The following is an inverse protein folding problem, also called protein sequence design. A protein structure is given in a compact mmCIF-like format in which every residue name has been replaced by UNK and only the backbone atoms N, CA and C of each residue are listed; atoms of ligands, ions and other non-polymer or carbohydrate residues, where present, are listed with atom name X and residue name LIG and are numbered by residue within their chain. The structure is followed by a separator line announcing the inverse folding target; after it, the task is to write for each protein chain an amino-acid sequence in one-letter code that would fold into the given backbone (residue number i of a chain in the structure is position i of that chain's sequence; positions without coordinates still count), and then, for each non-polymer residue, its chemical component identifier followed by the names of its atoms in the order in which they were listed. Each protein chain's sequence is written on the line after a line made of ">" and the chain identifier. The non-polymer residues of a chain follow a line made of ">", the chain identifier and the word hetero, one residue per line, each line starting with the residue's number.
data_IF_395890529226
#
_entry.id   IF_395890529226
#
_cell.length_a   1.000
_cell.length_b   1.000
_cell.length_c   1.000
_cell.angle_alpha   90.00
_cell.angle_beta   90.00
_cell.angle_gamma   90.00
#
_symmetry.space_group_name_H-M   'P 1'
#
loop_
_entity.id
_entity.type
_entity.pdbx_description
1 polymer ?
#
# COMPACT_ATOMS: atom_id res chain seq x y z
N UNK A 1 53.49 -50.58 -43.46
CA UNK A 1 52.80 -50.96 -42.13
C UNK A 1 53.08 -49.71 -40.93
N UNK A 2 52.80 -48.66 -40.65
CA UNK A 2 52.95 -47.99 -39.76
C UNK A 2 51.72 -46.78 -39.55
N UNK A 3 50.94 -47.42 -37.96
CA UNK A 3 50.06 -46.61 -38.01
C UNK A 3 50.11 -45.34 -37.20
N UNK A 4 48.78 -44.61 -37.50
CA UNK A 4 48.92 -43.11 -36.43
C UNK A 4 49.96 -42.01 -37.10
N UNK A 5 49.23 -40.72 -37.77
CA UNK A 5 47.84 -40.20 -37.99
C UNK A 5 47.43 -39.80 -36.79
N UNK A 6 47.64 -39.27 -35.82
CA UNK A 6 46.58 -37.80 -35.92
C UNK A 6 47.43 -36.40 -35.65
N UNK A 7 46.87 -35.57 -36.23
CA UNK A 7 46.50 -33.91 -36.18
C UNK A 7 45.86 -33.99 -34.58
N UNK A 8 46.12 -33.06 -33.59
CA UNK A 8 45.17 -32.51 -32.93
C UNK A 8 45.59 -31.25 -32.89
N UNK A 9 44.25 -29.94 -33.41
CA UNK A 9 44.06 -29.15 -33.38
C UNK A 9 44.15 -28.06 -31.85
N UNK A 10 45.12 -27.60 -31.83
CA UNK A 10 44.49 -26.15 -30.91
C UNK A 10 43.29 -25.93 -30.91
N UNK A 11 42.49 -25.94 -30.00
CA UNK A 11 40.99 -25.39 -30.24
C UNK A 11 41.15 -24.94 -28.98
N UNK A 12 41.04 -24.26 -28.11
CA UNK A 12 40.30 -22.95 -26.76
C UNK A 12 39.57 -22.37 -27.83
N UNK A 13 38.17 -22.15 -27.99
CA UNK A 13 37.59 -21.89 -26.73
C UNK A 13 36.16 -22.52 -26.76
N UNK A 14 35.39 -22.67 -25.62
CA UNK A 14 34.21 -21.51 -24.79
C UNK A 14 33.61 -21.67 -24.19
N UNK A 15 34.01 -21.25 -22.77
CA UNK A 15 33.27 -20.84 -21.12
C UNK A 15 31.78 -21.02 -21.41
N UNK A 16 30.84 -22.13 -21.33
CA UNK A 16 29.91 -21.97 -21.10
C UNK A 16 28.84 -20.68 -19.98
N UNK A 17 29.99 -19.74 -19.29
CA UNK A 17 29.56 -18.86 -18.52
C UNK A 17 28.42 -17.76 -19.05
N UNK A 18 28.29 -17.53 -20.37
CA UNK A 18 27.55 -16.85 -21.11
C UNK A 18 26.17 -17.13 -21.32
N UNK A 19 25.82 -18.30 -20.88
CA UNK A 19 24.17 -18.88 -20.56
C UNK A 19 23.79 -18.86 -19.35
N UNK A 20 24.51 -19.00 -17.84
CA UNK A 20 24.20 -18.00 -17.15
C UNK A 20 23.99 -17.08 -16.67
N UNK A 21 24.81 -16.31 -17.39
CA UNK A 21 25.04 -14.93 -17.23
C UNK A 21 23.63 -14.11 -17.82
N UNK A 22 23.50 -14.61 -19.21
CA UNK A 22 22.30 -14.16 -20.06
C UNK A 22 20.96 -14.75 -19.02
N UNK A 23 20.67 -16.05 -18.61
CA UNK A 23 19.81 -16.33 -17.85
C UNK A 23 19.33 -15.58 -16.30
N UNK A 24 20.47 -15.19 -15.95
CA UNK A 24 20.22 -14.53 -14.92
C UNK A 24 19.86 -12.98 -14.95
N UNK A 25 20.49 -12.45 -16.33
CA UNK A 25 20.38 -11.40 -16.48
C UNK A 25 18.69 -11.10 -17.10
N UNK A 26 18.25 -12.48 -17.61
CA UNK A 26 16.61 -12.73 -18.35
C UNK A 26 16.13 -12.79 -16.79
N UNK A 27 15.75 -13.54 -15.97
CA UNK A 27 15.45 -13.11 -14.37
C UNK A 27 15.18 -11.82 -13.85
N UNK A 28 16.12 -10.89 -14.29
CA UNK A 28 15.83 -9.41 -14.30
C UNK A 28 15.32 -8.82 -15.51
N UNK A 29 14.73 -9.42 -16.55
CA UNK A 29 13.98 -8.96 -17.31
C UNK A 29 12.83 -8.63 -16.65
N UNK A 30 12.73 -7.24 -17.05
CA UNK A 30 11.41 -6.28 -16.08
C UNK A 30 10.17 -6.78 -16.81
N UNK A 31 9.59 -7.84 -15.78
CA UNK A 31 8.01 -7.92 -16.44
C UNK A 31 7.64 -6.76 -16.47
N UNK A 32 7.27 -6.58 -17.99
CA UNK A 32 7.05 -5.20 -19.04
C UNK A 32 5.45 -5.08 -18.70
N UNK A 33 4.24 -6.13 -18.07
CA UNK A 33 2.84 -5.68 -17.93
C UNK A 33 3.00 -4.74 -16.98
N UNK A 34 1.79 -4.04 -17.86
CA UNK A 34 1.53 -2.50 -17.03
C UNK A 34 1.25 -2.56 -15.80
N UNK A 35 1.71 -1.92 -14.95
CA UNK A 35 1.35 -1.42 -13.73
C UNK A 35 0.23 -2.14 -13.17
N UNK A 36 -1.28 -1.79 -13.90
CA UNK A 36 -2.24 -2.17 -13.69
C UNK A 36 -2.61 -3.44 -13.92
N UNK A 37 -2.28 -4.43 -14.91
CA UNK A 37 -2.77 -5.72 -14.88
C UNK A 37 -1.43 -6.36 -14.08
N UNK A 38 -0.97 -5.92 -12.98
CA UNK A 38 -0.11 -6.73 -11.86
C UNK A 38 -1.35 -6.33 -10.65
N UNK A 39 -1.96 -5.42 -10.91
CA UNK A 39 -3.18 -5.63 -9.73
C UNK A 39 -4.55 -7.19 -9.24
N UNK A 40 -4.37 -7.09 -8.45
CA UNK A 40 -5.24 -8.64 -8.39
C UNK A 40 -6.42 -8.09 -7.75
N UNK A 41 -7.81 -8.87 -7.64
CA UNK A 41 -8.73 -8.32 -7.41
C UNK A 41 -8.82 -8.15 -5.72
N UNK A 42 -7.90 -8.02 -5.21
CA UNK A 42 -7.81 -7.23 -3.38
C UNK A 42 -7.36 -5.86 -3.65
N UNK A 43 -6.70 -5.52 -4.90
CA UNK A 43 -6.49 -4.13 -5.00
C UNK A 43 -7.70 -3.50 -5.70
N UNK A 44 -8.42 -3.85 -6.53
CA UNK A 44 -9.74 -3.23 -6.74
C UNK A 44 -10.80 -3.49 -6.01
N UNK A 45 -10.74 -4.56 -4.98
CA UNK A 45 -11.86 -4.01 -3.59
C UNK A 45 -11.38 -2.75 -2.98
N UNK A 46 -10.36 -2.88 -2.85
CA UNK A 46 -9.64 -1.70 -1.66
C UNK A 46 -10.51 -0.49 -2.55
N UNK A 47 -9.51 -0.22 -3.87
CA UNK A 47 -10.23 1.22 -4.75
C UNK A 47 -11.98 1.09 -4.47
N UNK A 48 -12.75 -0.02 -4.84
CA UNK A 48 -13.89 -0.18 -4.93
C UNK A 48 -14.31 0.51 -3.49
N UNK A 49 -14.00 -0.35 -2.24
CA UNK A 49 -14.52 0.21 -1.04
C UNK A 49 -14.27 1.53 -0.55
N UNK A 50 -12.75 1.96 -1.01
CA UNK A 50 -12.28 3.65 -0.94
C UNK A 50 -13.31 4.71 -1.98
N UNK A 51 -13.58 4.15 -3.28
CA UNK A 51 -14.60 5.18 -3.64
C UNK A 51 -16.25 5.47 -3.12
N UNK A 52 -16.62 3.97 -2.70
CA UNK A 52 -18.12 3.78 -2.26
C UNK A 52 -17.80 4.80 -1.01
N UNK A 53 -17.13 5.02 -0.19
CA UNK A 53 -16.76 5.41 0.97
C UNK A 53 -16.50 6.68 1.16
N UNK A 54 -16.16 6.75 -0.03
CA UNK A 54 -16.17 8.97 -0.36
C UNK A 54 -17.46 9.02 -0.82
N UNK A 55 -17.96 8.57 -1.99
CA UNK A 55 -19.69 8.54 -2.20
C UNK A 55 -20.96 8.41 -1.51
N UNK A 56 -20.68 7.36 -0.19
CA UNK A 56 -21.17 7.56 0.94
C UNK A 56 -21.28 9.16 1.63
N UNK A 57 -19.76 9.62 1.53
CA UNK A 57 -19.80 10.54 2.55
C UNK A 57 -20.09 11.80 1.75
N UNK A 58 -20.17 11.86 0.70
CA UNK A 58 -20.40 13.08 -0.37
C UNK A 58 -22.14 13.16 -0.43
N UNK A 59 -22.54 12.12 -0.80
CA UNK A 59 -24.43 11.88 -0.74
C UNK A 59 -24.82 11.98 0.76
N UNK A 60 -24.53 11.79 1.69
CA UNK A 60 -25.09 12.21 2.66
C UNK A 60 -24.26 13.66 3.43
N UNK A 61 -23.14 13.90 3.35
CA UNK A 61 -22.69 14.71 4.07
C UNK A 61 -22.24 15.76 3.46
N UNK A 62 -22.56 16.02 1.95
CA UNK A 62 -22.47 17.28 1.06
C UNK A 62 -22.69 18.32 1.27
N UNK A 63 -24.01 18.92 2.13
CA UNK A 63 -25.26 19.80 2.65
C UNK A 63 -24.14 20.28 3.93
N UNK A 64 -23.34 19.67 4.54
CA UNK A 64 -22.61 20.10 5.50
C UNK A 64 -21.12 20.42 5.26
N UNK A 65 -20.74 20.06 3.68
CA UNK A 65 -19.35 20.46 3.32
C UNK A 65 -19.31 21.38 2.35
N UNK A 66 -18.26 21.98 2.63
CA UNK A 66 -17.55 23.32 1.92
C UNK A 66 -16.93 22.98 0.75
N UNK A 67 -16.64 23.73 -0.13
CA UNK A 67 -16.16 23.40 -1.43
C UNK A 67 -14.80 22.89 -1.32
N UNK A 68 -13.62 22.87 -0.17
CA UNK A 68 -12.73 22.83 0.03
C UNK A 68 -12.89 21.30 0.62
N UNK A 69 -13.32 21.07 1.43
CA UNK A 69 -14.00 19.46 1.86
C UNK A 69 -14.40 18.53 0.80
N UNK A 70 -14.86 18.82 0.05
CA UNK A 70 -15.49 17.95 -1.46
C UNK A 70 -14.03 18.10 -2.20
N UNK A 71 -13.04 19.43 -2.51
CA UNK A 71 -12.28 18.99 -3.19
C UNK A 71 -11.19 17.86 -2.69
N UNK A 72 -10.64 18.23 -1.40
CA UNK A 72 -9.99 17.16 -0.44
C UNK A 72 -10.22 16.06 -0.60
N UNK A 73 -11.31 15.52 0.09
CA UNK A 73 -12.20 13.65 -0.13
C UNK A 73 -12.16 13.72 -1.77
N UNK A 74 -12.39 14.11 -2.41
CA UNK A 74 -12.06 13.70 -4.23
C UNK A 74 -10.72 13.49 -4.56
N UNK A 75 -9.27 14.37 -3.83
CA UNK A 75 -8.37 14.20 -4.42
C UNK A 75 -7.70 12.97 -3.53
N UNK A 76 -7.96 12.86 -2.08
CA UNK A 76 -7.63 12.10 -1.46
C UNK A 76 -8.16 10.44 -1.56
N UNK A 77 -9.26 10.27 -2.28
CA UNK A 77 -9.20 8.92 -2.89
C UNK A 77 -8.37 8.48 -3.96
N UNK A 78 -8.22 9.00 -4.75
CA UNK A 78 -7.14 8.50 -5.86
C UNK A 78 -6.02 8.45 -5.51
N UNK A 79 -5.50 9.50 -4.30
CA UNK A 79 -3.79 9.25 -3.66
C UNK A 79 -3.83 8.37 -2.59
N UNK A 80 -4.91 7.69 -1.76
CA UNK A 80 -5.05 6.41 -1.08
C UNK A 80 -5.21 4.93 -1.92
N UNK A 81 -6.04 5.29 -2.94
CA UNK A 81 -6.09 3.91 -3.52
C UNK A 81 -4.48 3.70 -4.08
N UNK A 82 -3.76 4.34 -4.99
CA UNK A 82 -2.26 4.58 -5.27
C UNK A 82 -1.65 3.85 -4.43
N UNK A 83 -1.89 4.95 -3.14
CA UNK A 83 -0.61 3.97 -1.79
C UNK A 83 -1.02 2.98 -1.58
N UNK A 84 -2.70 2.28 -1.16
CA UNK A 84 -3.07 0.81 -1.26
C UNK A 84 -2.15 -0.19 -2.35
N UNK A 85 -2.08 0.36 -3.66
CA UNK A 85 -1.64 -0.15 -4.58
C UNK A 85 -0.16 -0.62 -4.36
N UNK A 86 0.39 0.60 -4.11
CA UNK A 86 1.71 0.67 -4.26
C UNK A 86 2.44 -0.03 -2.76
N UNK A 87 1.98 0.21 -1.53
CA UNK A 87 2.02 -0.56 -0.62
C UNK A 87 1.14 -1.32 -0.04
N UNK A 88 0.79 -2.48 0.08
CA UNK A 88 -0.22 -3.48 0.33
C UNK A 88 -0.28 -3.64 1.89
N UNK A 89 0.94 -2.82 3.11
CA UNK A 89 0.88 -3.14 4.44
C UNK A 89 0.29 -1.96 5.12
N UNK A 90 -0.19 -0.97 3.96
CA UNK A 90 -0.94 0.53 4.74
C UNK A 90 -2.22 -0.15 4.52
N UNK A 91 -3.42 -1.00 4.12
CA UNK A 91 -4.61 -1.39 4.01
C UNK A 91 -4.75 -2.15 5.28
N UNK A 92 -4.26 -2.53 5.89
CA UNK A 92 -5.34 -3.26 7.50
C UNK A 92 -4.72 -1.93 8.12
N UNK A 93 -3.56 -0.98 7.98
CA UNK A 93 -3.61 0.24 8.52
C UNK A 93 -4.69 1.22 8.62
N UNK A 94 -5.03 1.45 7.22
CA UNK A 94 -6.77 1.81 6.78
C UNK A 94 -7.77 1.72 7.57
N UNK A 95 -7.93 0.39 7.13
CA UNK A 95 -9.08 -0.08 7.81
C UNK A 95 -9.19 -0.17 8.87
N UNK A 96 -8.19 0.32 10.28
CA UNK A 96 -7.75 0.30 11.85
C UNK A 96 -8.05 1.95 12.06
N UNK A 97 -7.48 2.90 11.26
CA UNK A 97 -8.03 4.47 11.10
C UNK A 97 -9.37 4.35 11.24
N UNK A 98 -10.24 3.47 10.00
CA UNK A 98 -11.19 3.56 9.91
C UNK A 98 -12.50 3.63 10.92
N UNK A 99 -12.06 1.85 11.22
CA UNK A 99 -12.83 1.61 12.27
C UNK A 99 -13.00 2.21 13.70
N UNK A 100 -11.52 3.05 13.52
CA UNK A 100 -11.09 3.65 15.13
C UNK A 100 -12.07 5.22 15.27
N UNK A 101 -11.96 5.44 13.73
CA UNK A 101 -12.82 6.88 13.49
C UNK A 101 -13.94 6.70 13.92
N UNK A 102 -14.73 5.81 13.02
CA UNK A 102 -16.14 5.47 13.19
C UNK A 102 -16.51 5.08 14.76
N UNK A 103 -15.53 4.35 15.75
CA UNK A 103 -15.96 4.25 17.29
C UNK A 103 -15.80 5.83 17.67
N UNK A 104 -14.51 6.45 17.47
CA UNK A 104 -14.62 7.59 18.17
C UNK A 104 -15.79 8.73 17.96
N UNK A 105 -16.32 8.44 16.44
CA UNK A 105 -17.61 9.51 16.28
C UNK A 105 -18.68 8.74 17.07
N UNK A 106 -18.79 7.39 17.38
CA UNK A 106 -20.26 7.05 18.25
C UNK A 106 -19.75 7.50 20.03
N UNK A 107 -18.09 7.47 20.50
CA UNK A 107 -18.25 8.01 21.46
C UNK A 107 -18.94 9.38 21.43
N UNK A 108 -18.21 10.13 20.72
CA UNK A 108 -18.96 11.60 20.44
C UNK A 108 -19.99 11.55 20.52
N UNK A 109 -21.09 10.85 20.78
CA UNK A 109 -22.54 11.33 20.80
C UNK A 109 -22.62 12.60 20.18
N UNK A 110 -22.43 13.42 19.96
CA UNK A 110 -23.11 14.57 19.28
C UNK A 110 -22.44 15.81 20.08
N UNK A 111 -21.39 15.68 20.78
CA UNK A 111 -21.25 16.27 21.60
C UNK A 111 -19.92 15.93 22.12
N UNK A 112 -19.22 17.30 21.68
CA UNK A 112 -17.68 17.67 21.53
C UNK A 112 -16.70 17.79 22.84
N UNK A 113 -17.32 18.02 23.78
CA UNK A 113 -16.84 18.36 25.07
C UNK A 113 -16.51 17.31 25.54
N UNK A 114 -16.88 15.79 25.23
CA UNK A 114 -16.11 14.65 25.44
C UNK A 114 -15.23 14.31 24.76
N UNK A 115 -14.27 15.24 23.97
CA UNK A 115 -12.70 14.97 23.71
C UNK A 115 -12.20 14.76 25.22
N UNK A 116 -12.55 15.36 25.94
CA UNK A 116 -11.82 15.98 27.47
C UNK A 116 -12.75 14.80 28.57
N UNK A 117 -13.77 14.50 28.52
CA UNK A 117 -14.10 13.52 29.45
C UNK A 117 -13.86 12.06 29.09
N UNK A 118 -14.54 11.61 27.96
CA UNK A 118 -14.13 9.98 27.10
C UNK A 118 -12.81 9.97 27.50
N UNK A 119 -12.70 8.92 28.63
CA UNK A 119 -11.65 7.79 28.54
C UNK A 119 -10.29 7.78 27.54
N UNK A 120 -11.51 6.71 26.82
CA UNK A 120 -10.95 6.53 25.37
C UNK A 120 -10.62 7.19 23.97
N UNK A 121 -11.12 8.41 23.96
CA UNK A 121 -10.61 9.59 22.80
C UNK A 121 -9.35 10.27 23.73
N UNK A 122 -9.61 11.01 25.13
CA UNK A 122 -8.35 11.51 25.53
C UNK A 122 -7.48 10.67 25.84
N UNK A 123 -7.24 9.53 25.80
CA UNK A 123 -5.96 8.73 26.63
C UNK A 123 -5.86 7.49 25.56
N UNK A 124 -6.37 7.67 24.44
CA UNK A 124 -5.85 6.63 23.44
C UNK A 124 -5.73 7.50 21.90
N UNK A 125 -6.93 8.27 21.58
CA UNK A 125 -7.27 8.97 20.07
C UNK A 125 -6.82 10.02 20.27
N UNK A 126 -6.61 10.95 21.09
CA UNK A 126 -5.77 11.86 21.57
C UNK A 126 -4.66 11.87 21.07
N UNK A 127 -3.63 13.10 20.30
CA UNK A 127 -2.54 13.48 19.43
C UNK A 127 -1.51 13.06 20.88
N UNK A 128 -1.94 13.58 21.80
CA UNK A 128 -0.57 13.61 23.24
C UNK A 128 -0.30 11.93 23.46
N UNK A 129 -1.26 11.76 24.14
CA UNK A 129 -1.54 10.45 24.48
C UNK A 129 -0.71 9.23 23.30
N UNK A 130 -0.96 9.54 21.96
CA UNK A 130 -0.19 8.76 21.32
C UNK A 130 0.81 9.11 20.74
N UNK A 131 1.17 10.04 21.09
CA UNK A 131 2.88 9.84 21.09
C UNK A 131 3.63 9.30 22.76
N UNK A 132 2.89 9.72 23.71
CA UNK A 132 3.07 8.72 24.71
C UNK A 132 3.35 7.18 24.47
N UNK A 133 2.03 6.75 23.95
CA UNK A 133 1.76 5.17 24.03
C UNK A 133 3.33 4.66 22.64
N UNK A 134 3.13 5.67 21.78
CA UNK A 134 4.73 5.19 20.73
C UNK A 134 5.94 4.87 21.72
N UNK A 135 6.10 5.84 22.66
CA UNK A 135 7.68 6.13 23.77
C UNK A 135 7.41 4.84 24.01
N UNK A 136 6.35 4.12 24.90
CA UNK A 136 5.68 3.24 25.82
C UNK A 136 6.49 1.83 25.34
N UNK A 137 5.89 2.05 23.79
CA UNK A 137 6.61 0.79 23.08
C UNK A 137 7.45 0.53 22.40
N UNK A 138 8.37 1.73 22.16
CA UNK A 138 9.55 1.75 21.78
C UNK A 138 10.79 1.35 22.78
N UNK A 139 10.75 0.26 23.55
CA UNK A 139 11.48 -0.34 24.29
C UNK A 139 12.54 -1.12 24.04
#
# INVERSE_FOLDING_TARGET
>A
MDLTQVSSSSSSPSRPQKSFANEALNVAEYDERPFLKRLGIVDWLFAVVMVAGAGFALSRYHPFMNYYDKLVLCLAVPVFVVLGWRWKPVRPLMVGIAALSLLAIQIYQGDLSRADSAFFLKYFLSSQSAILWMSALFV
#
